data_IF_782726666879
#
_entry.id   IF_782726666879
#
_cell.length_a   1.000
_cell.length_b   1.000
_cell.length_c   1.000
_cell.angle_alpha   90.00
_cell.angle_beta   90.00
_cell.angle_gamma   90.00
#
_symmetry.space_group_name_H-M   'P 1'
#
loop_
_entity.id
_entity.type
_entity.pdbx_description
1 polymer ?
#
# COMPACT_ATOMS: atom_id res chain seq x y z
N UNK A 1 14.41 -18.53 11.78
CA UNK A 1 13.17 -18.21 10.83
C UNK A 1 13.26 -16.22 11.24
N UNK A 2 13.42 -15.46 10.62
CA UNK A 2 14.17 -13.85 10.97
C UNK A 2 13.00 -13.71 11.93
N UNK A 3 11.98 -13.69 11.91
CA UNK A 3 10.66 -12.80 11.81
C UNK A 3 9.66 -14.56 12.91
N UNK A 4 9.64 -13.87 14.07
CA UNK A 4 8.22 -15.06 14.84
C UNK A 4 7.01 -14.65 14.03
N UNK A 5 5.91 -16.00 14.85
CA UNK A 5 4.83 -16.10 13.82
C UNK A 5 3.92 -15.05 14.21
N UNK A 6 4.03 -14.02 15.08
CA UNK A 6 2.83 -12.61 14.85
C UNK A 6 3.86 -11.85 14.40
N UNK A 7 5.20 -11.25 14.11
CA UNK A 7 5.61 -10.66 13.58
C UNK A 7 5.42 -10.85 12.01
N UNK A 8 5.55 -12.37 11.57
CA UNK A 8 4.99 -12.71 9.82
C UNK A 8 3.61 -12.21 9.56
N UNK A 9 2.57 -12.40 10.27
CA UNK A 9 1.62 -11.78 10.14
C UNK A 9 1.33 -10.59 10.39
N UNK A 10 1.68 -10.18 11.20
CA UNK A 10 1.60 -8.29 10.57
C UNK A 10 2.43 -7.95 9.37
N UNK A 11 3.34 -8.12 9.64
CA UNK A 11 4.14 -8.10 8.28
C UNK A 11 3.03 -8.23 6.75
N UNK A 12 2.76 -9.48 6.93
CA UNK A 12 1.77 -10.04 5.65
C UNK A 12 0.44 -8.79 5.47
N UNK A 13 0.00 -8.91 6.55
CA UNK A 13 -1.59 -7.95 6.86
C UNK A 13 -1.17 -6.26 6.28
N UNK A 14 0.05 -5.99 7.01
CA UNK A 14 0.70 -4.44 7.05
C UNK A 14 1.07 -3.64 5.70
N UNK A 15 1.94 -5.03 5.00
CA UNK A 15 3.14 -4.45 4.06
C UNK A 15 2.68 -5.31 2.84
N UNK A 16 2.18 -6.05 3.04
CA UNK A 16 1.88 -7.29 1.45
C UNK A 16 0.49 -7.28 0.96
N UNK A 17 -0.44 -6.89 1.93
CA UNK A 17 -1.65 -6.68 1.22
C UNK A 17 -2.07 -4.96 1.75
N UNK A 18 -0.83 -4.53 3.00
CA UNK A 18 -1.31 -2.90 2.61
C UNK A 18 -2.73 -2.22 3.31
N UNK A 19 -3.23 -2.94 4.18
CA UNK A 19 -4.18 -2.85 4.95
C UNK A 19 -3.76 -1.85 6.23
N UNK A 20 -4.55 -0.93 5.88
CA UNK A 20 -4.14 0.58 7.64
C UNK A 20 -4.26 0.21 8.68
N UNK A 21 -3.60 0.53 9.52
CA UNK A 21 -3.63 0.55 10.86
C UNK A 21 -4.82 0.15 11.28
N UNK A 22 -6.24 1.48 11.35
CA UNK A 22 -7.28 0.72 11.72
C UNK A 22 -7.60 -0.55 11.78
N UNK A 23 -7.93 -1.10 10.80
CA UNK A 23 -8.66 -2.43 9.73
C UNK A 23 -7.90 -3.32 10.80
N UNK A 24 -6.29 -2.98 10.98
CA UNK A 24 -5.68 -4.25 10.96
C UNK A 24 -5.42 -4.25 12.29
N UNK A 25 -5.50 -2.93 13.46
CA UNK A 25 -5.33 -3.14 14.89
C UNK A 25 -6.60 -3.94 15.22
N UNK A 26 -7.70 -4.02 14.11
CA UNK A 26 -8.82 -4.62 15.16
C UNK A 26 -8.75 -6.20 14.76
N UNK A 27 -8.01 -6.59 13.13
CA UNK A 27 -7.84 -7.90 13.03
C UNK A 27 -6.75 -8.52 13.82
N UNK A 28 -5.97 -7.68 14.29
CA UNK A 28 -5.42 -8.48 15.75
C UNK A 28 -5.33 -8.04 17.26
N UNK A 29 -6.76 -7.64 17.78
CA UNK A 29 -7.32 -7.07 18.93
C UNK A 29 -5.97 -6.22 19.62
N UNK A 30 -5.34 -5.27 19.17
CA UNK A 30 -4.90 -4.30 19.66
C UNK A 30 -5.12 -2.85 19.13
N UNK A 31 -3.90 -1.82 19.52
CA UNK A 31 -4.56 -0.23 19.46
C UNK A 31 -3.98 -0.27 18.11
N UNK A 32 -4.00 1.02 17.50
CA UNK A 32 -3.76 0.67 16.31
C UNK A 32 -2.43 1.54 16.01
N UNK A 33 -1.75 2.51 17.38
CA UNK A 33 -0.68 2.67 17.74
C UNK A 33 0.85 1.79 17.68
N UNK A 34 -0.50 0.37 18.65
CA UNK A 34 0.40 -0.83 18.56
C UNK A 34 0.70 -1.99 17.68
N UNK A 35 -0.09 -1.82 16.42
CA UNK A 35 0.10 -2.42 15.37
C UNK A 35 0.87 -1.39 14.39
N UNK A 36 1.35 -0.37 14.70
CA UNK A 36 2.67 0.62 13.96
C UNK A 36 3.62 0.12 14.40
N UNK A 37 3.90 0.19 15.20
CA UNK A 37 5.18 -0.12 16.29
C UNK A 37 5.32 -0.98 15.77
N UNK A 38 4.52 -2.62 16.03
CA UNK A 38 4.78 -4.24 15.50
C UNK A 38 5.17 -4.09 14.57
N UNK A 39 4.74 -3.89 13.54
CA UNK A 39 4.91 -3.58 11.94
C UNK A 39 6.02 -2.98 11.43
N UNK A 40 6.86 -1.94 12.13
CA UNK A 40 7.71 -1.40 11.82
C UNK A 40 9.27 -2.09 12.72
N UNK A 41 9.12 -2.87 13.80
CA UNK A 41 9.98 -3.27 14.19
C UNK A 41 9.91 -4.80 13.39
N UNK A 42 9.06 -5.45 12.93
CA UNK A 42 9.01 -6.43 11.92
C UNK A 42 9.90 -5.83 10.26
N UNK A 43 9.03 -5.12 9.94
CA UNK A 43 9.87 -4.25 9.17
C UNK A 43 11.75 -4.10 8.78
N UNK A 44 11.90 -3.82 10.26
CA UNK A 44 13.45 -3.98 10.62
C UNK A 44 14.24 -4.52 11.04
N UNK A 45 13.15 -5.90 11.79
CA UNK A 45 14.63 -6.61 11.76
C UNK A 45 14.47 -8.11 10.56
N UNK A 46 13.17 -7.74 9.67
CA UNK A 46 13.79 -8.09 8.41
C UNK A 46 14.70 -7.73 7.21
N UNK A 47 14.54 -6.27 7.44
CA UNK A 47 15.46 -5.87 6.42
C UNK A 47 16.66 -6.22 6.75
N UNK A 48 17.11 -5.84 8.26
CA UNK A 48 18.60 -6.01 8.84
C UNK A 48 18.81 -7.69 8.45
N UNK A 49 17.99 -8.44 8.59
CA UNK A 49 18.21 -10.14 8.06
C UNK A 49 18.86 -9.94 7.24
N UNK A 50 18.25 -9.71 5.85
CA UNK A 50 18.34 -10.01 4.23
C UNK A 50 19.53 -9.01 4.01
N UNK A 51 20.10 -7.79 4.08
CA UNK A 51 21.15 -7.01 4.57
C UNK A 51 22.38 -7.95 4.87
N UNK A 52 22.50 -8.69 5.80
CA UNK A 52 23.16 -9.62 6.39
C UNK A 52 23.45 -10.94 6.16
N UNK A 53 22.59 -11.65 5.39
CA UNK A 53 22.61 -12.54 5.14
C UNK A 53 21.98 -13.23 3.77
N UNK A 54 21.13 -11.95 2.99
CA UNK A 54 20.40 -12.13 1.72
C UNK A 54 21.59 -11.69 0.58
N UNK A 55 22.04 -12.99 -0.46
CA UNK A 55 22.97 -12.48 -1.47
C UNK A 55 22.47 -12.04 -2.62
N UNK A 56 21.15 -11.76 -2.88
CA UNK A 56 20.65 -10.99 -4.35
C UNK A 56 20.04 -9.64 -3.01
N UNK A 57 20.19 -9.21 -1.71
CA UNK A 57 20.50 -7.93 -1.57
C UNK A 57 21.75 -7.08 -1.10
N UNK A 58 22.99 -8.16 -0.64
CA UNK A 58 23.92 -7.71 -0.48
C UNK A 58 25.10 -8.80 -1.27
N UNK A 59 25.73 -8.98 -2.43
CA UNK A 59 26.38 -9.78 -3.00
C UNK A 59 27.61 -10.36 -2.29
N UNK A 60 27.77 -9.72 -1.49
CA UNK A 60 29.20 -10.32 -0.54
C UNK A 60 28.44 -11.05 0.15
N UNK A 61 26.94 -11.38 0.88
CA UNK A 61 26.58 -12.94 1.63
C UNK A 61 26.68 -13.49 0.87
N UNK A 62 26.62 -14.30 1.64
CA UNK A 62 27.38 -16.12 1.08
C UNK A 62 25.55 -16.99 0.41
N UNK A 63 24.72 -15.89 0.80
CA UNK A 63 23.25 -17.01 0.44
C UNK A 63 22.92 -16.98 -1.00
N UNK A 64 22.78 -18.22 -1.58
CA UNK A 64 22.19 -18.46 -2.80
C UNK A 64 21.20 -18.71 -3.29
N UNK A 65 20.14 -18.15 -4.23
CA UNK A 65 18.82 -19.02 -4.05
C UNK A 65 18.84 -20.29 -4.59
N UNK A 66 19.59 -20.40 -6.03
CA UNK A 66 19.90 -22.05 -6.15
C UNK A 66 20.39 -23.04 -5.43
N UNK A 67 21.21 -22.75 -3.92
CA UNK A 67 21.71 -23.61 -2.90
C UNK A 67 20.34 -23.74 -2.32
N UNK A 68 19.67 -22.90 -1.99
CA UNK A 68 18.49 -22.64 -1.33
C UNK A 68 17.35 -23.75 -1.65
N UNK A 69 17.09 -23.43 -2.80
CA UNK A 69 15.80 -24.44 -3.50
C UNK A 69 16.41 -25.72 -3.83
N UNK A 70 17.52 -26.09 -3.82
CA UNK A 70 17.93 -27.47 -3.89
C UNK A 70 17.73 -28.09 -2.45
N UNK A 71 17.71 -27.37 -1.10
CA UNK A 71 17.33 -28.18 -0.07
C UNK A 71 15.49 -28.26 -0.26
N UNK A 72 15.12 -26.96 -0.41
CA UNK A 72 13.81 -27.02 -0.77
C UNK A 72 12.83 -28.70 -1.66
N UNK A 73 13.68 -28.63 -2.70
CA UNK A 73 13.14 -29.61 -3.58
C UNK A 73 13.66 -30.97 -2.66
N UNK A 74 14.92 -31.20 -2.11
CA UNK A 74 14.94 -32.45 -1.37
C UNK A 74 13.95 -32.67 -0.53
N UNK A 75 13.30 -31.39 0.61
CA UNK A 75 12.40 -31.53 1.37
C UNK A 75 11.19 -31.54 0.40
N UNK A 76 11.03 -31.73 -0.32
CA UNK A 76 9.67 -31.94 -0.99
C UNK A 76 8.47 -30.81 -0.97
N UNK A 77 8.96 -29.34 -0.97
CA UNK A 77 8.50 -28.61 -0.60
C UNK A 77 8.26 -27.50 -2.25
N UNK A 78 9.20 -27.91 -2.96
CA UNK A 78 9.28 -27.46 -4.16
C UNK A 78 9.64 -28.89 -5.25
N UNK A 79 8.57 -28.94 -6.19
CA UNK A 79 8.69 -30.00 -6.87
C UNK A 79 9.16 -29.77 -8.49
N UNK A 80 10.67 -29.91 -8.92
CA UNK A 80 11.20 -29.24 -9.89
C UNK A 80 10.30 -29.64 -11.34
N UNK A 81 9.69 -30.70 -11.43
CA UNK A 81 8.77 -31.50 -12.07
C UNK A 81 7.69 -30.70 -12.51
N UNK A 82 7.12 -30.25 -11.72
CA UNK A 82 5.45 -29.47 -11.89
C UNK A 82 5.54 -28.16 -11.12
N UNK A 83 6.55 -26.95 -11.66
CA UNK A 83 6.49 -25.69 -11.08
C UNK A 83 5.09 -25.12 -11.16
N UNK A 84 4.21 -25.38 -10.14
CA UNK A 84 3.08 -24.45 -9.82
C UNK A 84 3.05 -22.97 -10.12
N UNK A 85 3.63 -22.63 -10.23
CA UNK A 85 3.88 -21.01 -10.49
C UNK A 85 4.86 -20.18 -11.61
N UNK A 86 5.12 -21.55 -12.39
CA UNK A 86 6.51 -20.99 -13.39
C UNK A 86 5.79 -20.88 -14.89
N UNK A 87 4.40 -20.21 -14.98
CA UNK A 87 4.60 -20.09 -16.33
C UNK A 87 5.32 -19.17 -16.89
N UNK A 88 5.82 -20.11 -18.39
CA UNK A 88 6.32 -19.33 -19.55
C UNK A 88 5.36 -18.06 -20.11
N UNK A 89 6.67 -16.76 -19.73
CA UNK A 89 6.08 -15.93 -20.19
C UNK A 89 6.84 -15.25 -21.71
N UNK A 90 6.20 -14.30 -22.62
CA UNK A 90 6.83 -13.90 -24.15
C UNK A 90 7.64 -12.59 -23.77
N UNK A 91 7.02 -12.22 -22.92
CA UNK A 91 7.30 -10.77 -22.28
C UNK A 91 7.46 -10.47 -21.19
N UNK A 92 8.45 -9.41 -20.67
CA UNK A 92 8.53 -8.73 -19.45
C UNK A 92 7.55 -7.68 -19.13
N UNK A 93 7.35 -7.49 -18.04
CA UNK A 93 6.33 -6.46 -17.67
C UNK A 93 7.19 -4.88 -17.83
N UNK A 94 8.31 -5.02 -18.13
CA UNK A 94 9.40 -4.00 -18.48
C UNK A 94 9.20 -4.04 -19.90
N UNK A 95 9.56 -4.92 -20.79
CA UNK A 95 9.67 -4.55 -22.38
C UNK A 95 7.81 -4.42 -22.66
N UNK A 96 7.11 -4.88 -21.73
CA UNK A 96 5.80 -4.71 -22.32
C UNK A 96 5.31 -3.21 -22.24
N UNK A 97 5.95 -2.78 -21.16
CA UNK A 97 5.77 -1.29 -20.63
C UNK A 97 6.30 -0.44 -21.36
N UNK A 98 7.89 -0.89 -21.83
CA UNK A 98 8.28 -0.15 -22.69
C UNK A 98 7.83 0.16 -24.63
N UNK A 99 7.45 -1.28 -24.82
CA UNK A 99 6.67 -1.05 -26.03
C UNK A 99 5.55 -0.35 -25.94
N UNK A 100 4.86 0.46 -25.00
CA UNK A 100 3.46 0.86 -25.02
C UNK A 100 3.54 1.97 -24.53
N UNK A 101 4.87 2.90 -23.99
CA UNK A 101 4.82 3.41 -22.70
C UNK A 101 3.75 4.96 -23.16
N UNK A 102 4.21 5.34 -24.56
CA UNK A 102 3.49 6.46 -24.96
C UNK A 102 2.34 6.56 -25.51
N UNK A 103 1.77 5.40 -26.08
CA UNK A 103 0.17 5.35 -26.11
C UNK A 103 -0.59 5.51 -24.55
N UNK A 104 0.21 4.29 -23.46
CA UNK A 104 -0.31 4.49 -22.05
C UNK A 104 -0.32 5.96 -21.59
N UNK A 105 0.52 6.36 -21.83
CA UNK A 105 0.65 7.97 -21.42
C UNK A 105 -0.10 8.82 -21.64
N UNK A 106 -0.45 8.83 -23.07
CA UNK A 106 -1.54 9.58 -23.62
C UNK A 106 -2.97 9.32 -23.27
N UNK A 107 -3.25 7.74 -23.24
CA UNK A 107 -4.36 7.17 -22.68
C UNK A 107 -4.25 8.10 -21.21
N UNK A 108 -3.36 8.19 -20.51
CA UNK A 108 -3.83 8.33 -18.56
C UNK A 108 -4.25 10.08 -18.77
N UNK A 109 -3.27 10.55 -19.41
CA UNK A 109 -3.38 12.35 -20.28
C UNK A 109 -4.74 12.64 -20.06
N UNK A 110 -5.36 11.84 -21.31
CA UNK A 110 -6.22 11.97 -21.55
C UNK A 110 -7.57 11.55 -20.26
N UNK A 111 -7.44 10.92 -19.80
CA UNK A 111 -8.51 10.13 -18.48
C UNK A 111 -8.11 11.07 -17.59
N UNK A 112 -7.12 11.87 -17.44
CA UNK A 112 -7.11 12.77 -16.16
C UNK A 112 -7.45 14.53 -16.54
N UNK A 113 -7.28 14.51 -18.16
CA UNK A 113 -8.53 15.75 -18.45
C UNK A 113 -9.72 15.73 -18.44
N UNK A 114 -10.38 14.78 -18.92
CA UNK A 114 -12.03 14.23 -18.46
C UNK A 114 -12.47 14.38 -17.04
N UNK A 115 -11.43 14.06 -16.15
CA UNK A 115 -11.69 13.79 -14.77
C UNK A 115 -11.59 15.33 -14.30
N UNK A 116 -10.76 16.24 -14.99
CA UNK A 116 -10.64 17.61 -14.54
C UNK A 116 -11.39 18.17 -15.21
N UNK A 117 -11.80 18.04 -16.40
CA UNK A 117 -12.92 18.75 -16.87
C UNK A 117 -14.33 18.85 -16.48
N UNK A 118 -14.70 17.38 -15.82
CA UNK A 118 -15.69 16.69 -15.43
C UNK A 118 -15.51 17.58 -13.58
N UNK A 119 -14.72 18.15 -13.07
CA UNK A 119 -14.73 18.49 -12.23
C UNK A 119 -15.46 19.78 -11.76
N UNK A 120 -16.25 19.69 -10.78
CA UNK A 120 -17.63 21.05 -10.72
C UNK A 120 -16.38 22.18 -10.02
N UNK A 121 -16.56 23.72 -11.29
CA UNK A 121 -15.80 24.50 -10.59
C UNK A 121 -16.66 25.17 -9.28
N UNK A 122 -15.53 25.14 -8.45
CA UNK A 122 -16.19 25.52 -6.81
C UNK A 122 -16.17 27.25 -7.03
N UNK A 123 -17.27 27.56 -7.10
CA UNK A 123 -17.47 28.87 -6.65
C UNK A 123 -16.74 29.11 -5.27
N UNK A 124 -15.54 30.66 -5.72
CA UNK A 124 -15.23 31.01 -4.06
C UNK A 124 -16.32 31.31 -3.47
N UNK A 125 -16.41 30.34 -2.43
CA UNK A 125 -16.87 30.81 -1.24
C UNK A 125 -16.26 31.66 -0.67
N UNK A 126 -16.47 32.59 -0.01
CA UNK A 126 -15.55 33.30 1.00
C UNK A 126 -16.24 33.03 2.55
N UNK A 127 -15.54 33.38 3.35
CA UNK A 127 -15.82 32.61 4.47
C UNK A 127 -17.06 33.67 5.20
N UNK A 128 -17.38 34.67 4.10
CA UNK A 128 -18.85 35.93 4.23
C UNK A 128 -19.19 35.20 3.99
N UNK A 129 -19.47 34.13 2.56
CA UNK A 129 -20.38 33.75 2.34
C UNK A 129 -21.26 32.68 2.82
N UNK A 130 -20.09 31.87 3.68
CA UNK A 130 -20.68 30.87 4.49
C UNK A 130 -21.07 31.61 5.96
N UNK A 131 -20.78 32.56 6.47
CA UNK A 131 -21.07 32.83 7.19
C UNK A 131 -22.79 33.14 7.17
N UNK A 132 -22.82 34.27 5.61
CA UNK A 132 -24.32 34.36 5.88
C UNK A 132 -24.79 33.52 5.52
N UNK A 133 -24.88 32.55 4.71
CA UNK A 133 -25.48 31.07 4.59
C UNK A 133 -25.95 30.64 6.45
N UNK A 134 -25.17 30.80 6.87
CA UNK A 134 -25.30 30.44 8.44
C UNK A 134 -26.52 31.16 9.75
N UNK A 135 -25.62 32.82 9.08
CA UNK A 135 -26.78 33.81 9.95
C UNK A 135 -28.18 33.95 9.46
N UNK A 136 -28.28 33.46 8.01
CA UNK A 136 -28.94 33.79 7.47
C UNK A 136 -30.18 32.15 7.22
N UNK A 137 -29.98 31.30 8.06
CA UNK A 137 -30.53 29.61 8.08
C UNK A 137 -31.54 30.70 9.94
N UNK A 138 -32.62 30.31 9.18
CA UNK A 138 -33.58 30.67 10.48
C UNK A 138 -34.02 29.98 11.61
N UNK A 139 -33.41 28.33 11.23
CA UNK A 139 -33.33 27.30 12.24
C UNK A 139 -32.71 27.27 12.71
N UNK A 140 -31.18 27.54 12.35
CA UNK A 140 -30.17 28.39 13.28
C UNK A 140 -29.89 29.31 14.25
N UNK A 141 -30.91 30.28 13.31
CA UNK A 141 -30.92 31.65 14.28
C UNK A 141 -31.47 31.28 15.04
N UNK A 142 -33.04 30.46 15.48
CA UNK A 142 -33.57 29.91 16.34
C UNK A 142 -32.99 29.27 17.67
N UNK A 143 -32.41 28.03 16.89
CA UNK A 143 -31.82 27.27 17.90
C UNK A 143 -30.09 27.61 18.49
N UNK A 144 -29.51 29.04 17.72
CA UNK A 144 -28.41 29.02 18.94
C UNK A 144 -28.81 30.44 18.97
N UNK A 145 -29.77 31.20 19.21
CA UNK A 145 -29.94 32.64 19.58
C UNK A 145 -29.34 33.84 18.94
N UNK A 146 -28.63 33.48 17.35
CA UNK A 146 -27.99 34.07 16.82
C UNK A 146 -28.62 35.52 16.51
N UNK A 147 -28.95 36.50 16.88
CA UNK A 147 -29.35 38.18 17.85
C UNK A 147 -28.29 39.41 16.49
N UNK A 148 -28.55 40.11 15.40
CA UNK A 148 -27.70 41.13 14.96
C UNK A 148 -27.74 42.39 16.35
N UNK A 149 -26.84 42.73 17.26
CA UNK A 149 -27.05 43.55 17.87
C UNK A 149 -26.57 44.66 16.23
#
# INVERSE_FOLDING_TARGET
MCLEREQRLVYIVGEVFEIDHQLASEIFAVSPANFRQKLSRARKDLYQWMHNHCGLVNKDNPCRCPKKTKGFIQNGWVNPVNLKWHRHYTHTIHELAQQNLEAVLLDVDDLYARLYQDHPFKLPQTSQDIIEAVIGNDNLRETFKLTRE
#
